data_IF_533027284280
#
_entry.id   IF_533027284280
#
_cell.length_a   1.000
_cell.length_b   1.000
_cell.length_c   1.000
_cell.angle_alpha   90.00
_cell.angle_beta   90.00
_cell.angle_gamma   90.00
#
_symmetry.space_group_name_H-M   'P 1'
#
loop_
_entity.id
_entity.type
_entity.pdbx_description
1 polymer ?
#
# COMPACT_ATOMS: atom_id res chain seq x y z
N UNK A 1 -2.48 -5.25 -2.03
CA UNK A 1 -2.63 -4.47 -2.84
C UNK A 1 -3.58 -3.57 -3.30
N UNK A 2 -4.14 -2.40 -4.14
CA UNK A 2 -4.32 -1.27 -4.12
C UNK A 2 -4.68 -0.88 -5.66
N UNK A 3 -5.11 0.31 -6.18
CA UNK A 3 -4.42 0.66 -6.91
C UNK A 3 -4.75 0.55 -8.34
N UNK A 4 -4.02 0.58 -9.19
CA UNK A 4 -4.16 0.16 -10.99
C UNK A 4 -3.91 -1.28 -11.43
N UNK A 5 -2.90 -2.08 -10.17
CA UNK A 5 -2.67 -3.20 -10.34
C UNK A 5 -3.92 -4.00 -9.95
N UNK A 6 -4.67 -3.52 -8.90
CA UNK A 6 -5.29 -4.52 -8.26
C UNK A 6 -6.84 -4.61 -9.26
N UNK A 7 -6.73 -3.40 -10.27
CA UNK A 7 -7.94 -3.39 -11.05
C UNK A 7 -7.49 -4.45 -12.56
N UNK A 8 -6.19 -4.73 -12.60
CA UNK A 8 -5.42 -5.08 -14.32
C UNK A 8 -5.57 -4.23 -15.11
N UNK A 9 -5.30 -2.59 -14.43
CA UNK A 9 -5.24 -1.18 -15.64
C UNK A 9 -3.81 -1.11 -15.51
N UNK A 10 -3.42 -1.62 -15.28
CA UNK A 10 -1.58 -1.42 -15.07
C UNK A 10 -1.28 -0.79 -16.39
N UNK A 11 -0.37 0.23 -16.61
CA UNK A 11 0.48 0.60 -17.61
C UNK A 11 1.95 0.17 -17.41
N UNK A 12 2.61 -0.25 -18.42
CA UNK A 12 3.91 -0.56 -18.14
C UNK A 12 5.11 0.31 -17.11
N UNK A 13 4.80 1.47 -16.85
CA UNK A 13 5.32 2.38 -15.94
C UNK A 13 4.50 2.86 -14.72
N UNK A 14 3.27 2.17 -14.29
CA UNK A 14 2.63 2.09 -13.16
C UNK A 14 3.66 1.76 -12.11
N UNK A 15 3.25 2.48 -11.00
CA UNK A 15 3.80 2.25 -9.69
C UNK A 15 3.25 0.88 -8.94
N UNK A 16 3.47 0.45 -7.80
CA UNK A 16 2.56 -0.49 -7.55
C UNK A 16 2.52 -0.16 -6.05
N UNK A 17 0.76 0.48 -5.49
CA UNK A 17 -0.20 0.83 -4.83
C UNK A 17 -0.14 -0.40 -3.64
N UNK A 18 1.11 -0.68 -2.53
CA UNK A 18 0.74 -1.20 -1.30
C UNK A 18 0.20 -1.08 -0.25
N UNK A 19 -0.87 -1.48 0.40
CA UNK A 19 -1.93 -1.13 1.89
C UNK A 19 -1.47 -2.39 2.61
N UNK A 20 -0.60 -1.78 3.64
CA UNK A 20 -0.17 -2.65 4.80
C UNK A 20 -1.13 -2.43 6.25
N UNK A 21 -1.06 -3.68 6.48
CA UNK A 21 -1.74 -3.32 8.59
C UNK A 21 -0.69 -4.05 9.03
N UNK A 22 -0.06 -3.47 10.37
CA UNK A 22 0.67 -3.95 11.34
C UNK A 22 -0.17 -4.31 12.22
N UNK A 23 0.37 -5.46 13.30
CA UNK A 23 -0.18 -6.00 14.56
C UNK A 23 0.04 -4.81 15.27
N UNK A 24 -1.24 -4.36 16.12
CA UNK A 24 -1.38 -3.18 17.15
C UNK A 24 -0.91 -3.09 18.15
N UNK A 25 0.20 -4.06 18.44
CA UNK A 25 1.39 -4.05 19.07
C UNK A 25 3.07 -3.99 18.64
N UNK A 26 2.59 -3.73 16.98
CA UNK A 26 3.91 -2.78 16.50
C UNK A 26 3.99 -1.70 16.25
N UNK A 27 4.55 -1.12 16.68
CA UNK A 27 5.26 0.11 16.49
C UNK A 27 5.87 0.06 15.85
N UNK A 28 6.06 0.46 14.32
CA UNK A 28 6.79 0.52 13.48
C UNK A 28 7.41 1.92 13.34
N UNK A 29 8.79 2.07 12.84
CA UNK A 29 9.63 3.19 13.16
C UNK A 29 9.07 3.69 11.64
N UNK A 30 9.46 5.02 11.30
CA UNK A 30 9.98 5.89 10.01
C UNK A 30 10.93 5.19 9.30
N UNK A 31 12.09 4.85 9.86
CA UNK A 31 12.85 4.01 9.46
C UNK A 31 12.83 2.91 7.99
N UNK A 32 12.09 1.78 9.52
CA UNK A 32 11.53 0.67 9.54
C UNK A 32 10.27 0.72 7.62
N UNK A 33 9.71 2.00 8.03
CA UNK A 33 8.82 1.94 7.29
C UNK A 33 9.47 1.83 5.80
N UNK A 34 10.55 3.48 5.86
CA UNK A 34 11.48 3.44 4.47
C UNK A 34 11.81 2.09 4.13
N UNK A 35 12.20 1.20 5.03
CA UNK A 35 13.13 0.14 4.73
C UNK A 35 12.05 -1.09 3.62
N UNK A 36 11.00 -1.17 4.53
CA UNK A 36 10.08 -2.34 4.18
C UNK A 36 9.57 -1.33 2.02
N UNK A 37 9.33 -0.12 2.37
CA UNK A 37 9.26 0.13 0.83
C UNK A 37 10.26 -0.36 0.43
N UNK A 38 11.23 -0.12 0.12
CA UNK A 38 12.76 -0.48 -0.25
C UNK A 38 12.72 -1.77 -0.94
N UNK A 39 12.39 -2.36 0.47
CA UNK A 39 12.94 -4.08 0.16
C UNK A 39 11.79 -4.53 -0.97
N UNK A 40 9.94 -4.00 -0.09
CA UNK A 40 9.16 -4.12 -1.76
C UNK A 40 9.57 -3.68 -3.31
N UNK A 41 9.82 -2.91 -3.17
CA UNK A 41 10.69 -2.05 -4.75
C UNK A 41 11.96 -3.37 -5.15
N UNK A 42 12.64 -3.44 -4.45
CA UNK A 42 13.45 -4.68 -4.78
C UNK A 42 12.77 -6.44 -5.01
N UNK A 43 12.01 -6.62 -4.46
CA UNK A 43 10.94 -8.04 -4.58
C UNK A 43 10.79 -7.39 -6.03
N UNK A 44 9.49 -6.64 -6.00
CA UNK A 44 8.92 -5.90 -7.60
C UNK A 44 9.85 -5.80 -8.34
N UNK A 45 10.62 -5.29 -8.42
CA UNK A 45 11.78 -4.70 -9.52
C UNK A 45 10.75 -3.38 -10.32
N UNK A 46 9.99 -2.74 -9.09
CA UNK A 46 9.45 -1.43 -9.87
C UNK A 46 9.11 -0.86 -8.17
N UNK A 47 8.61 0.81 -8.33
CA UNK A 47 8.47 1.90 -7.43
C UNK A 47 7.09 1.21 -6.97
N UNK A 48 7.35 1.29 -5.48
CA UNK A 48 6.57 0.94 -4.66
C UNK A 48 5.47 2.10 -3.78
N UNK A 49 4.34 2.50 -3.91
CA UNK A 49 3.45 3.19 -2.86
C UNK A 49 3.37 2.89 -1.55
N UNK A 50 3.70 2.92 -0.75
CA UNK A 50 3.53 2.03 0.18
C UNK A 50 2.36 2.82 1.49
N UNK A 51 1.50 2.78 1.82
CA UNK A 51 0.68 3.01 2.73
C UNK A 51 -0.11 2.08 3.81
N UNK A 52 -0.14 2.91 4.91
CA UNK A 52 -0.51 1.92 5.91
C UNK A 52 -2.43 2.23 6.03
N UNK A 53 -2.71 1.24 6.53
CA UNK A 53 -4.80 1.10 6.69
C UNK A 53 -4.65 2.68 7.00
N UNK A 54 -4.25 2.52 8.57
CA UNK A 54 -4.78 4.12 9.22
C UNK A 54 -4.59 5.22 8.11
N UNK A 55 -3.39 5.49 7.63
CA UNK A 55 -3.29 6.35 7.21
C UNK A 55 -4.33 6.95 5.92
N UNK A 56 -5.12 6.07 5.50
CA UNK A 56 -5.99 5.73 4.45
C UNK A 56 -7.42 6.10 5.03
N UNK A 57 -7.60 5.36 6.38
CA UNK A 57 -8.94 5.47 6.74
C UNK A 57 -9.00 7.29 7.63
N UNK A 58 -7.70 7.34 7.89
CA UNK A 58 -7.90 8.76 8.27
C UNK A 58 -7.54 10.06 7.20
N UNK A 59 -7.52 9.71 6.00
CA UNK A 59 -7.48 10.79 4.86
C UNK A 59 -8.83 11.56 5.16
N UNK A 60 -8.35 12.97 5.11
CA UNK A 60 -9.49 14.12 4.73
C UNK A 60 -9.98 14.00 3.67
N UNK A 61 -9.71 13.30 2.80
CA UNK A 61 -10.62 13.32 1.24
C UNK A 61 -11.26 11.56 1.36
N UNK A 62 -12.73 11.74 1.58
CA UNK A 62 -13.63 10.94 1.78
C UNK A 62 -13.49 10.05 0.40
N UNK A 63 -13.55 10.66 -0.63
CA UNK A 63 -13.44 10.25 -1.85
C UNK A 63 -12.63 9.04 -2.15
N UNK A 64 -10.96 9.76 -2.10
CA UNK A 64 -9.93 9.10 -2.13
C UNK A 64 -9.48 7.99 -1.69
N UNK A 65 -10.57 7.85 -0.29
CA UNK A 65 -10.15 6.70 0.94
C UNK A 65 -11.32 6.21 0.53
N UNK A 66 -12.86 6.42 0.42
CA UNK A 66 -13.39 5.05 -0.53
C UNK A 66 -12.93 4.60 -2.08
N UNK A 67 -12.00 5.66 -2.65
CA UNK A 67 -11.64 4.39 -3.60
C UNK A 67 -10.33 3.66 -3.20
N UNK A 68 -9.87 4.10 -2.89
CA UNK A 68 -8.66 2.51 -2.11
C UNK A 68 -8.90 1.88 -1.74
N UNK A 69 -10.03 1.83 -0.73
CA UNK A 69 -10.55 0.78 0.26
C UNK A 69 -11.15 0.03 -0.18
N UNK A 70 -12.11 0.54 -1.33
CA UNK A 70 -12.90 -0.51 -1.77
C UNK A 70 -12.13 -1.18 -3.29
N UNK A 71 -11.41 -0.95 -3.31
CA UNK A 71 -9.95 -1.34 -4.74
C UNK A 71 -8.75 -2.13 -3.69
N UNK A 72 -9.27 -2.80 -2.89
CA UNK A 72 -8.31 -3.86 -1.59
C UNK A 72 -8.03 -4.60 -1.84
N UNK A 73 -7.09 -5.36 -3.01
CA UNK A 73 -6.66 -6.83 -2.61
C UNK A 73 -5.86 -7.49 -1.66
N UNK A 74 -6.33 -8.88 -0.86
CA UNK A 74 -5.56 -9.16 0.02
C UNK A 74 -4.78 -9.88 -0.78
N UNK A 75 -3.24 -9.40 -0.54
CA UNK A 75 -2.06 -9.85 -0.78
C UNK A 75 -1.60 -11.45 -0.06
N UNK A 76 -1.56 -10.89 1.14
CA UNK A 76 -0.92 -11.95 2.29
C UNK A 76 -1.73 -11.75 3.51
N UNK A 77 -1.88 -12.91 4.50
CA UNK A 77 -2.60 -12.80 5.94
C UNK A 77 -2.22 -13.81 6.60
N UNK A 78 -1.65 -13.05 7.80
CA UNK A 78 -1.02 -14.18 8.58
C UNK A 78 -1.30 -14.57 9.86
#
# INVERSE_FOLDING_TARGET
MFGSQARGDQRVDSDIDVLVSFAPDRCITGFEFIALADALEQVFGKPVDLLTRESVEHDPNPMRRQAMLGEVRVLYHA
#
